data_IF_855872863767
#
_entry.id   IF_855872863767
#
_cell.length_a   1.000
_cell.length_b   1.000
_cell.length_c   1.000
_cell.angle_alpha   90.00
_cell.angle_beta   90.00
_cell.angle_gamma   90.00
#
_symmetry.space_group_name_H-M   'P 1'
#
loop_
_entity.id
_entity.type
_entity.pdbx_description
1 polymer ?
#
# COMPACT_ATOMS: atom_id res chain seq x y z
N UNK A 1 16.83 2.11 2.59
CA UNK A 1 15.70 0.65 3.13
C UNK A 1 16.31 0.05 2.10
N UNK A 2 15.97 -1.59 3.03
CA UNK A 2 16.10 -2.49 1.88
C UNK A 2 15.24 -3.19 1.79
N UNK A 3 13.85 -2.75 2.47
CA UNK A 3 12.52 -3.67 2.23
C UNK A 3 11.78 -2.87 3.15
N UNK A 4 10.29 -2.47 2.47
CA UNK A 4 9.15 -1.86 2.33
C UNK A 4 7.68 -3.17 2.68
N UNK A 5 7.14 -2.26 4.24
CA UNK A 5 5.92 -3.42 4.11
C UNK A 5 4.54 -3.09 3.71
N UNK A 6 3.69 -3.06 2.34
CA UNK A 6 2.64 -2.62 2.26
C UNK A 6 1.49 -3.42 2.59
N UNK A 7 0.10 -2.24 3.15
CA UNK A 7 -1.32 -2.65 3.28
C UNK A 7 -1.70 -2.21 2.19
N UNK A 8 -2.32 -3.88 1.79
CA UNK A 8 -3.24 -3.80 1.01
C UNK A 8 -4.88 -3.96 1.40
N UNK A 9 -5.54 -3.58 0.70
CA UNK A 9 -6.65 -4.16 0.92
C UNK A 9 -8.18 -4.39 -0.14
N UNK A 10 -8.66 -4.89 -0.20
CA UNK A 10 -9.78 -5.45 -1.30
C UNK A 10 -10.75 -4.30 -1.01
N UNK A 11 -11.12 -3.33 -2.07
CA UNK A 11 -12.49 -2.40 -1.97
C UNK A 11 -13.20 -2.93 -3.05
N UNK A 12 -14.48 -2.86 -3.26
CA UNK A 12 -15.42 -2.46 -3.77
C UNK A 12 -14.83 -1.30 -5.37
N UNK A 13 -14.52 -1.55 -6.39
CA UNK A 13 -14.59 -0.20 -7.71
C UNK A 13 -15.36 0.09 -7.80
N UNK A 14 -15.55 1.55 -8.18
CA UNK A 14 -16.30 1.77 -8.62
C UNK A 14 -17.94 1.49 -9.71
N UNK A 15 -17.53 0.48 -10.28
CA UNK A 15 -18.91 -0.10 -11.14
C UNK A 15 -19.18 -1.22 -9.60
N UNK A 16 -19.08 -1.22 -8.70
CA UNK A 16 -19.79 -1.87 -7.53
C UNK A 16 -19.71 -3.58 -7.76
N UNK A 17 -19.14 -4.29 -8.67
CA UNK A 17 -19.00 -5.68 -9.62
C UNK A 17 -17.95 -6.26 -9.05
N UNK A 18 -16.98 -5.06 -9.57
CA UNK A 18 -15.31 -5.98 -9.64
C UNK A 18 -14.52 -5.81 -8.08
N UNK A 19 -13.58 -6.40 -7.58
CA UNK A 19 -13.15 -5.94 -6.40
C UNK A 19 -11.70 -5.47 -7.02
N UNK A 20 -11.18 -4.19 -6.45
CA UNK A 20 -9.98 -3.74 -6.78
C UNK A 20 -8.90 -4.21 -5.33
N UNK A 21 -7.52 -4.05 -5.59
CA UNK A 21 -6.87 -3.98 -4.49
C UNK A 21 -6.25 -2.38 -4.97
N UNK A 22 -5.97 -1.88 -3.37
CA UNK A 22 -5.45 -0.59 -2.88
C UNK A 22 -4.40 -1.43 -2.03
N UNK A 23 -3.84 -0.22 -1.95
CA UNK A 23 -2.31 0.01 -0.99
C UNK A 23 -2.33 1.24 -0.26
N UNK A 24 -3.08 1.02 1.30
CA UNK A 24 -3.28 2.08 1.70
C UNK A 24 -2.52 2.95 2.50
N UNK A 25 -1.28 1.90 2.46
CA UNK A 25 0.35 2.25 3.91
C UNK A 25 1.40 1.69 3.11
N UNK A 26 2.62 2.46 3.59
CA UNK A 26 4.00 1.56 3.63
C UNK A 26 4.47 1.80 4.97
N UNK A 27 4.95 0.87 5.15
CA UNK A 27 6.04 0.70 6.85
C UNK A 27 7.18 0.70 6.50
N UNK A 28 8.37 1.24 6.96
CA UNK A 28 9.73 0.93 6.90
C UNK A 28 9.86 -0.38 8.08
N UNK A 29 11.14 -0.82 7.90
CA UNK A 29 11.67 -1.83 8.86
C UNK A 29 12.15 -1.15 10.79
N UNK A 30 12.09 0.25 10.81
CA UNK A 30 11.47 0.88 12.12
C UNK A 30 10.36 1.04 12.18
N UNK A 31 9.20 0.45 11.90
CA UNK A 31 7.87 0.46 11.88
C UNK A 31 7.44 1.66 11.75
N UNK A 32 7.99 2.78 11.35
CA UNK A 32 6.98 3.81 10.98
C UNK A 32 6.08 3.73 9.88
N UNK A 33 4.87 4.52 9.65
CA UNK A 33 4.52 3.93 8.69
C UNK A 33 4.10 5.54 7.96
N UNK A 34 3.74 5.41 6.61
CA UNK A 34 3.57 6.51 5.63
C UNK A 34 2.41 5.95 4.99
N UNK A 35 1.12 6.90 5.02
CA UNK A 35 0.13 6.63 3.99
C UNK A 35 0.11 6.77 2.81
N UNK A 36 -0.41 6.70 1.90
CA UNK A 36 -0.18 6.72 0.50
C UNK A 36 -1.51 7.97 0.20
N UNK A 37 -1.49 8.66 -0.29
CA UNK A 37 -2.79 9.66 -1.39
C UNK A 37 -3.40 8.57 -1.52
N UNK A 38 -4.98 9.20 -1.54
CA UNK A 38 -6.13 8.36 -1.95
C UNK A 38 -6.26 8.11 -3.24
N UNK A 39 -5.62 9.62 -4.09
CA UNK A 39 -5.65 9.38 -5.78
C UNK A 39 -5.06 8.26 -5.82
N UNK A 40 -3.49 7.91 -5.10
CA UNK A 40 -2.73 6.76 -5.70
C UNK A 40 -2.87 5.34 -4.84
N UNK A 41 -3.76 5.43 -4.48
CA UNK A 41 -4.33 3.93 -3.39
C UNK A 41 -4.10 2.50 -4.45
N UNK A 42 -4.96 3.12 -5.96
CA UNK A 42 -5.47 2.01 -6.34
C UNK A 42 -4.53 1.62 -6.92
N UNK A 43 -3.96 -0.08 -6.93
CA UNK A 43 -2.63 -0.84 -7.43
C UNK A 43 -1.85 -0.36 -8.91
N UNK A 44 -3.41 0.12 -9.92
CA UNK A 44 -3.12 0.26 -10.87
C UNK A 44 -1.94 1.33 -11.41
N UNK A 45 -1.81 2.02 -10.18
CA UNK A 45 -0.72 2.97 -10.15
C UNK A 45 0.69 2.19 -10.04
N UNK A 46 0.72 0.78 -9.20
CA UNK A 46 1.69 0.49 -8.77
C UNK A 46 2.51 -0.63 -9.37
N UNK A 47 2.39 -0.26 -10.95
CA UNK A 47 2.69 -1.01 -12.00
C UNK A 47 4.25 -2.01 -11.77
N UNK A 48 5.06 -1.46 -10.88
CA UNK A 48 6.15 -2.40 -11.41
C UNK A 48 5.81 -3.55 -10.25
N UNK A 49 5.35 -3.17 -8.34
CA UNK A 49 4.96 -4.00 -7.15
C UNK A 49 3.65 -5.14 -7.91
N UNK A 50 3.23 -5.21 -9.03
CA UNK A 50 2.24 -5.70 -9.50
C UNK A 50 3.34 -7.15 -10.44
N UNK A 51 3.83 -6.39 -10.96
CA UNK A 51 5.09 -7.72 -11.98
C UNK A 51 5.66 -8.86 -10.71
N UNK A 52 5.78 -7.88 -9.31
CA UNK A 52 6.15 -8.89 -8.36
C UNK A 52 5.55 -10.02 -8.21
N UNK A 53 6.28 -11.46 -7.67
CA UNK A 53 5.70 -12.95 -6.86
C UNK A 53 5.16 -12.38 -6.09
N UNK A 54 5.47 -11.43 -4.88
CA UNK A 54 4.58 -11.27 -3.83
C UNK A 54 3.17 -11.22 -4.31
N UNK A 55 2.87 -9.87 -5.22
CA UNK A 55 1.80 -9.60 -5.98
C UNK A 55 1.12 -10.41 -5.92
N UNK A 56 1.36 -11.69 -6.98
CA UNK A 56 1.22 -12.96 -7.37
C UNK A 56 0.24 -13.39 -6.10
N UNK A 57 0.70 -13.43 -5.38
CA UNK A 57 0.42 -14.58 -3.78
C UNK A 57 -0.57 -13.67 -3.35
N UNK A 58 -0.57 -12.53 -3.21
CA UNK A 58 -1.48 -11.79 -2.52
C UNK A 58 -2.74 -11.40 -3.10
N UNK A 59 -2.82 -11.92 -4.62
CA UNK A 59 -4.00 -11.63 -5.35
C UNK A 59 -4.72 -13.08 -5.24
N UNK A 60 -3.69 -14.38 -4.80
CA UNK A 60 -4.59 -15.60 -4.87
C UNK A 60 -5.15 -15.82 -3.80
N UNK A 61 -4.71 -15.04 -2.27
CA UNK A 61 -4.36 -14.72 -0.93
C UNK A 61 -5.46 -14.17 -0.47
N UNK A 62 -6.37 -13.10 -1.16
CA UNK A 62 -7.49 -12.30 -0.67
C UNK A 62 -8.56 -12.08 -1.64
N UNK A 63 -9.63 -13.13 -1.26
CA UNK A 63 -10.55 -12.99 -2.59
C UNK A 63 -11.78 -12.50 -2.05
N UNK A 64 -11.73 -12.05 -0.72
CA UNK A 64 -12.91 -11.44 -0.31
C UNK A 64 -12.99 -9.80 -0.03
N UNK A 65 -13.93 -9.30 -0.19
CA UNK A 65 -14.18 -7.83 0.04
C UNK A 65 -13.80 -7.16 1.23
N UNK A 66 -13.14 -6.15 1.28
CA UNK A 66 -12.31 -5.55 2.67
C UNK A 66 -11.39 -6.70 3.61
N UNK A 67 -10.73 -7.66 2.73
CA UNK A 67 -9.51 -7.93 3.53
C UNK A 67 -8.63 -6.84 3.31
N UNK A 68 -8.00 -7.24 4.58
CA UNK A 68 -6.30 -6.53 4.45
C UNK A 68 -5.83 -7.78 5.00
N UNK A 69 -4.31 -7.17 4.42
CA UNK A 69 -3.03 -7.85 4.79
C UNK A 69 -1.96 -6.74 4.84
N UNK A 70 -0.58 -7.01 5.10
CA UNK A 70 0.62 -6.32 5.60
C UNK A 70 1.87 -7.39 5.00
N UNK A 71 2.45 -7.09 3.79
CA UNK A 71 3.33 -7.80 3.06
C UNK A 71 4.75 -6.97 2.67
N UNK A 72 5.62 -7.56 3.56
CA UNK A 72 6.84 -6.88 3.43
C UNK A 72 7.19 -7.60 1.83
N UNK A 73 8.12 -6.52 1.26
CA UNK A 73 8.62 -6.81 -0.34
C UNK A 73 10.19 -6.49 0.08
N UNK A 74 11.44 -7.11 -0.22
CA UNK A 74 12.72 -6.65 -0.98
C UNK A 74 12.63 -5.60 -1.71
N UNK A 75 13.30 -4.77 -1.71
CA UNK A 75 13.51 -3.27 -2.55
C UNK A 75 14.26 -3.52 -3.68
N UNK A 76 13.38 -3.96 -4.54
CA UNK A 76 14.39 -4.23 -6.33
C UNK A 76 14.98 -3.36 -6.42
N UNK A 77 16.14 -2.61 -7.58
CA UNK A 77 16.11 -1.22 -8.24
C UNK A 77 15.13 -0.91 -8.69
N UNK A 78 14.32 -1.35 -9.36
CA UNK A 78 12.71 -0.68 -9.93
C UNK A 78 11.83 -0.38 -9.24
N UNK A 79 11.75 -1.08 -7.86
CA UNK A 79 10.52 -0.83 -6.54
C UNK A 79 11.41 0.46 -5.84
N UNK A 80 12.65 0.55 -5.83
CA UNK A 80 13.55 1.81 -5.22
C UNK A 80 13.15 3.00 -5.67
N UNK A 81 13.38 2.84 -7.44
CA UNK A 81 13.05 4.42 -7.80
C UNK A 81 11.96 4.85 -8.03
N UNK A 82 11.02 3.93 -7.63
CA UNK A 82 9.30 4.17 -7.35
C UNK A 82 9.13 4.86 -5.84
N UNK A 83 9.84 3.90 -4.80
CA UNK A 83 9.27 3.91 -3.62
C UNK A 83 10.15 5.15 -2.89
N UNK A 84 11.27 4.91 -3.02
CA UNK A 84 12.48 5.47 -2.60
C UNK A 84 13.35 6.61 -3.27
N UNK A 85 13.56 7.75 -3.09
CA UNK A 85 14.15 8.59 -3.68
C UNK A 85 15.94 8.39 -3.32
N UNK A 86 16.88 9.68 -3.95
CA UNK A 86 17.84 9.27 -3.80
C UNK A 86 18.71 9.71 -2.43
N UNK A 87 17.62 10.58 -1.09
CA UNK A 87 18.17 10.99 0.12
C UNK A 87 17.24 10.12 0.79
N UNK A 88 16.88 8.30 0.49
CA UNK A 88 16.02 7.54 1.16
C UNK A 88 14.89 7.56 1.70
N UNK A 89 14.23 9.19 1.57
CA UNK A 89 12.73 9.33 1.65
C UNK A 89 11.95 8.58 0.91
N UNK A 90 11.09 8.37 1.40
CA UNK A 90 9.69 7.86 1.12
C UNK A 90 8.89 9.11 0.10
N UNK A 91 8.51 8.25 -1.11
CA UNK A 91 7.90 9.09 -2.09
C UNK A 91 7.11 8.14 -2.73
N UNK A 92 5.82 8.88 -3.82
CA UNK A 92 5.44 8.11 -4.69
C UNK A 92 4.54 9.47 -5.23
N UNK A 93 4.52 8.98 -6.55
CA UNK A 93 3.80 10.16 -7.57
C UNK A 93 4.29 11.73 -7.81
N UNK A 94 5.83 11.53 -7.06
CA UNK A 94 6.30 12.80 -6.99
C UNK A 94 6.02 13.48 -6.02
N UNK A 95 5.22 12.91 -5.25
CA UNK A 95 4.87 13.16 -3.71
C UNK A 95 5.92 12.78 -2.75
N UNK A 96 5.96 13.52 -1.31
CA UNK A 96 6.61 12.74 -0.45
C UNK A 96 5.40 12.02 0.75
N UNK A 97 5.63 10.60 1.31
CA UNK A 97 4.54 10.25 2.00
C UNK A 97 4.64 10.79 3.42
N UNK A 98 3.34 11.12 3.94
CA UNK A 98 2.92 11.63 5.31
C UNK A 98 3.44 10.90 6.41
N UNK A 99 4.32 10.73 7.36
CA UNK A 99 4.06 9.73 8.55
C UNK A 99 3.48 9.90 9.38
N UNK A 100 2.92 8.54 9.76
CA UNK A 100 1.65 8.86 10.29
C UNK A 100 2.05 8.04 11.58
N UNK A 101 1.55 8.34 12.74
CA UNK A 101 1.71 8.16 14.18
C UNK A 101 0.61 6.90 13.89
N UNK A 102 1.37 5.59 14.85
CA UNK A 102 0.31 4.55 14.86
C UNK A 102 -1.10 4.41 15.76
N UNK A 103 -1.30 5.83 16.35
CA UNK A 103 -2.62 5.97 16.64
C UNK A 103 -3.69 6.65 15.68
N UNK A 104 -3.18 7.64 14.74
CA UNK A 104 -3.74 7.83 13.93
C UNK A 104 -4.48 6.92 12.73
N UNK A 105 -3.63 5.95 12.33
CA UNK A 105 -3.46 4.90 11.79
C UNK A 105 -4.82 4.16 12.09
N UNK A 106 -5.06 3.57 13.43
CA UNK A 106 -6.04 2.55 14.18
C UNK A 106 -7.43 3.81 13.99
N UNK A 107 -7.25 4.86 14.59
CA UNK A 107 -8.24 5.93 13.88
C UNK A 107 -8.90 5.74 12.48
N UNK A 108 -8.21 5.86 11.77
CA UNK A 108 -8.48 5.74 10.06
C UNK A 108 -8.88 4.33 9.81
N UNK A 109 -8.73 3.19 10.35
CA UNK A 109 -8.86 1.71 9.92
C UNK A 109 -9.98 1.98 10.43
N UNK A 110 -10.18 2.58 12.06
CA UNK A 110 -11.98 2.31 12.39
C UNK A 110 -12.97 3.34 11.54
N UNK A 111 -12.74 4.52 11.35
CA UNK A 111 -13.53 4.94 10.03
C UNK A 111 -13.78 4.39 9.04
N UNK A 112 -12.96 3.70 8.50
CA UNK A 112 -13.34 2.89 7.18
C UNK A 112 -13.82 1.68 7.49
N UNK A 113 -13.78 1.12 7.95
CA UNK A 113 -14.48 -0.02 8.27
C UNK A 113 -15.87 0.28 9.35
N UNK A 114 -16.13 1.99 10.10
CA UNK A 114 -17.41 1.93 10.21
C UNK A 114 -18.47 2.67 9.30
N UNK A 115 -18.12 3.23 7.65
CA UNK A 115 -18.60 3.50 7.22
C UNK A 115 -19.46 3.23 5.75
N UNK A 116 -19.16 1.61 6.07
CA UNK A 116 -19.94 0.62 5.72
C UNK A 116 -20.40 -0.64 6.30
#
# INVERSE_FOLDING_TARGET
MDKLCFEFVVLPSSDGKSNTFYITSIATSDATVHVIPEEFQSVNYHTELMKTFAYTKIKNSMKKRYQTRKICITMTKELRKTYIDEDDNLQFGDQYLEEVDQKKQQQWHKLVTQVY
#
